data_IF_031545338436
#
_entry.id   IF_031545338436
#
_cell.length_a   1.000
_cell.length_b   1.000
_cell.length_c   1.000
_cell.angle_alpha   90.00
_cell.angle_beta   90.00
_cell.angle_gamma   90.00
#
_symmetry.space_group_name_H-M   'P 1'
#
loop_
_entity.id
_entity.type
_entity.pdbx_description
1 polymer ?
#
# COMPACT_ATOMS: atom_id res chain seq x y z
N UNK A 1 -2.29 -16.19 18.32
CA UNK A 1 -2.31 -16.34 16.71
C UNK A 1 -3.07 -17.82 16.74
N UNK A 2 -4.90 -18.17 16.52
CA UNK A 2 -5.06 -18.92 16.15
C UNK A 2 -5.32 -19.00 14.80
N UNK A 3 -4.16 -18.60 14.06
CA UNK A 3 -3.85 -19.29 12.60
C UNK A 3 -3.61 -20.80 12.48
N UNK A 4 -3.86 -21.51 11.35
CA UNK A 4 -2.98 -22.58 11.33
C UNK A 4 -1.59 -22.08 10.90
N UNK A 5 -0.87 -23.35 11.33
CA UNK A 5 0.51 -22.76 11.46
C UNK A 5 1.06 -22.46 10.18
N UNK A 6 0.34 -23.23 8.67
CA UNK A 6 0.45 -22.47 7.52
C UNK A 6 0.30 -21.25 7.19
N UNK A 7 -0.86 -20.95 7.77
CA UNK A 7 -1.55 -19.35 7.33
C UNK A 7 -0.65 -18.56 8.28
N UNK A 8 -0.01 -18.57 9.41
CA UNK A 8 0.92 -17.77 10.44
C UNK A 8 1.94 -17.41 8.97
N UNK A 9 2.73 -18.59 9.04
CA UNK A 9 4.16 -18.17 7.79
C UNK A 9 3.64 -17.40 6.94
N UNK A 10 2.48 -18.28 5.87
CA UNK A 10 2.46 -16.56 4.81
C UNK A 10 1.72 -15.12 5.23
N UNK A 11 1.27 -15.21 6.39
CA UNK A 11 0.95 -13.77 6.68
C UNK A 11 2.30 -13.68 7.57
N UNK A 12 2.99 -13.80 7.96
CA UNK A 12 4.49 -13.27 8.01
C UNK A 12 4.89 -12.52 7.33
N UNK A 13 5.41 -13.60 5.88
CA UNK A 13 5.84 -14.13 4.73
C UNK A 13 5.49 -12.65 3.90
N UNK A 14 4.03 -12.57 3.84
CA UNK A 14 3.49 -10.75 3.10
C UNK A 14 3.74 -9.71 3.84
N UNK A 15 4.09 -9.87 5.13
CA UNK A 15 4.33 -8.69 5.75
C UNK A 15 5.94 -8.05 5.61
N UNK A 16 6.90 -9.16 5.96
CA UNK A 16 8.11 -8.77 5.34
C UNK A 16 8.26 -8.69 4.01
N UNK A 17 7.58 -9.14 2.69
CA UNK A 17 7.50 -8.50 1.75
C UNK A 17 7.29 -7.09 1.85
N UNK A 18 5.67 -7.00 2.20
CA UNK A 18 5.72 -5.60 2.37
C UNK A 18 5.83 -4.58 2.91
N UNK A 19 6.66 -5.06 3.80
CA UNK A 19 7.94 -4.28 4.38
C UNK A 19 8.93 -4.41 3.84
N UNK A 20 9.68 -4.54 3.06
CA UNK A 20 10.61 -4.67 1.91
C UNK A 20 10.72 -3.86 0.92
N UNK A 21 9.21 -3.77 0.20
CA UNK A 21 8.92 -3.06 -0.63
C UNK A 21 9.11 -1.35 0.13
N UNK A 22 8.43 -1.57 1.05
CA UNK A 22 8.31 0.42 1.97
C UNK A 22 9.37 0.71 2.32
N UNK A 23 9.91 -0.18 2.40
CA UNK A 23 11.16 0.14 2.99
C UNK A 23 12.25 0.90 1.49
N UNK A 24 12.45 -0.46 0.76
CA UNK A 24 13.03 0.31 -0.58
C UNK A 24 12.45 1.70 -1.42
N UNK A 25 11.17 1.53 -1.48
CA UNK A 25 10.60 3.17 -1.86
C UNK A 25 11.19 4.32 -1.32
N UNK A 26 11.12 4.30 0.51
CA UNK A 26 11.80 5.55 1.44
C UNK A 26 13.01 5.65 0.66
N UNK A 27 13.91 4.29 1.01
CA UNK A 27 15.57 4.33 0.75
C UNK A 27 15.38 5.05 -0.55
N UNK A 28 14.83 4.69 -1.44
CA UNK A 28 15.16 5.03 -3.16
C UNK A 28 15.15 5.91 -4.00
N UNK A 29 13.44 6.34 -3.42
CA UNK A 29 12.56 7.28 -4.08
C UNK A 29 11.96 8.70 -3.24
N UNK A 30 11.52 8.30 -1.46
CA UNK A 30 11.18 9.11 -1.23
C UNK A 30 11.68 10.25 -0.21
N UNK A 31 12.67 9.49 0.55
CA UNK A 31 13.83 10.73 0.79
C UNK A 31 15.57 10.37 0.68
N UNK A 32 15.60 10.04 -0.93
CA UNK A 32 16.78 10.21 -1.73
C UNK A 32 17.29 11.78 -1.80
N UNK A 33 18.76 12.26 -1.95
CA UNK A 33 18.44 13.60 -1.73
C UNK A 33 18.59 14.37 -3.21
N UNK A 34 18.88 12.98 -4.25
CA UNK A 34 18.37 13.66 -5.60
C UNK A 34 16.98 13.77 -6.11
N UNK A 35 15.93 13.78 -5.28
CA UNK A 35 14.32 12.92 -5.62
C UNK A 35 14.32 14.27 -6.35
N UNK A 36 15.05 15.35 -6.41
CA UNK A 36 14.36 16.77 -6.61
C UNK A 36 14.94 16.73 -8.24
N UNK A 37 15.81 15.62 -9.00
CA UNK A 37 16.19 15.52 -9.80
C UNK A 37 15.46 14.47 -10.75
N UNK A 38 14.78 13.74 -10.29
CA UNK A 38 13.60 12.95 -11.04
C UNK A 38 12.78 13.47 -11.42
N UNK A 39 12.64 13.16 -13.07
CA UNK A 39 11.34 14.34 -13.43
C UNK A 39 9.77 13.26 -13.03
N UNK A 40 9.21 14.77 -12.83
CA UNK A 40 8.05 14.69 -12.18
C UNK A 40 7.04 13.39 -12.33
N UNK A 41 7.16 13.26 -13.79
CA UNK A 41 6.26 12.18 -14.29
C UNK A 41 6.61 11.07 -13.89
N UNK A 42 7.82 10.21 -14.14
CA UNK A 42 8.73 9.67 -13.59
C UNK A 42 8.48 9.00 -12.40
N UNK A 43 8.47 10.35 -11.05
CA UNK A 43 7.71 9.86 -9.87
C UNK A 43 6.72 9.14 -9.55
N UNK A 44 5.79 9.93 -10.15
CA UNK A 44 4.39 9.37 -9.88
C UNK A 44 3.72 8.01 -10.68
N UNK A 45 4.65 7.57 -11.83
CA UNK A 45 4.80 6.25 -12.10
C UNK A 45 5.28 5.43 -10.90
N UNK A 46 6.44 5.71 -10.83
CA UNK A 46 7.43 4.93 -9.57
C UNK A 46 6.29 4.94 -8.57
N UNK A 47 5.84 5.85 -8.05
CA UNK A 47 4.59 5.60 -6.71
C UNK A 47 3.68 5.05 -6.86
N UNK A 48 3.35 5.20 -8.39
CA UNK A 48 1.75 3.86 -8.62
C UNK A 48 2.43 2.37 -9.09
N UNK A 49 3.40 2.42 -9.78
CA UNK A 49 4.14 0.82 -9.38
C UNK A 49 4.27 0.33 -7.99
N UNK A 50 5.10 0.67 -7.14
CA UNK A 50 4.81 0.88 -5.68
C UNK A 50 4.00 0.37 -5.26
N UNK A 51 3.12 0.58 -5.66
CA UNK A 51 1.42 0.92 -4.46
C UNK A 51 1.11 -0.12 -5.55
N UNK A 52 0.86 -0.73 -6.74
CA UNK A 52 0.66 -1.91 -7.07
C UNK A 52 1.09 -2.74 -6.84
N UNK A 53 2.18 -3.11 -6.78
CA UNK A 53 3.45 -3.96 -6.04
C UNK A 53 2.83 -4.19 -4.48
N UNK A 54 2.50 -3.50 -3.76
CA UNK A 54 2.25 -3.71 -2.63
C UNK A 54 1.12 -4.48 -2.67
N UNK A 55 0.43 -4.14 -3.22
CA UNK A 55 -1.73 -4.64 -3.46
C UNK A 55 -1.10 -6.22 -3.86
N UNK A 56 -0.80 -6.34 -4.94
CA UNK A 56 -0.19 -7.40 -5.58
C UNK A 56 0.52 -8.74 -4.52
N UNK A 57 1.54 -8.13 -3.39
CA UNK A 57 2.12 -9.02 -2.72
C UNK A 57 1.01 -9.20 -1.40
N UNK A 58 0.09 -8.03 -1.18
CA UNK A 58 -0.71 -8.46 0.37
C UNK A 58 -1.82 -9.34 -0.67
N UNK A 59 -2.55 -9.50 -1.53
CA UNK A 59 -3.35 -10.09 -2.36
C UNK A 59 -3.20 -12.04 -2.48
N UNK A 60 -2.19 -11.71 -2.93
CA UNK A 60 -0.96 -13.11 -2.87
C UNK A 60 -1.06 -13.90 -1.63
N UNK A 61 -1.19 -13.10 -0.81
CA UNK A 61 -0.57 -13.62 0.78
C UNK A 61 -2.00 -14.15 1.41
N UNK A 62 -2.80 -12.68 1.40
CA UNK A 62 -3.95 -12.49 2.11
C UNK A 62 -4.94 -13.72 1.53
N UNK A 63 -5.34 -13.78 -0.03
CA UNK A 63 -6.52 -14.56 -0.74
C UNK A 63 -6.04 -15.82 -0.28
N UNK A 64 -4.96 -16.59 -0.06
CA UNK A 64 -5.04 -17.94 0.72
C UNK A 64 -4.88 -18.17 2.12
N UNK A 65 -5.38 -17.25 2.86
CA UNK A 65 -6.02 -17.19 4.31
C UNK A 65 -7.36 -17.39 4.47
N UNK A 66 -7.80 -18.34 5.22
CA UNK A 66 -9.34 -18.50 6.18
C UNK A 66 -10.22 -17.71 6.27
N UNK A 67 -8.88 -16.34 6.50
CA UNK A 67 -9.82 -15.15 7.39
C UNK A 67 -10.09 -14.26 6.31
N UNK A 68 -11.13 -14.72 5.00
CA UNK A 68 -11.40 -13.83 3.71
C UNK A 68 -11.97 -12.68 4.04
N UNK A 69 -12.13 -12.04 5.27
CA UNK A 69 -12.12 -10.40 5.86
C UNK A 69 -11.30 -9.76 5.19
N UNK A 70 -9.89 -10.00 5.92
CA UNK A 70 -9.18 -9.59 5.48
C UNK A 70 -8.27 -9.24 3.90
N UNK A 71 -8.93 -10.50 3.37
CA UNK A 71 -8.60 -10.06 1.96
C UNK A 71 -9.25 -9.04 1.06
N UNK A 72 -10.82 -9.51 1.40
CA UNK A 72 -12.15 -8.52 0.78
C UNK A 72 -11.69 -6.89 1.63
N UNK A 73 -10.96 -6.57 2.30
CA UNK A 73 -10.83 -5.47 3.19
C UNK A 73 -9.77 -4.95 2.38
N UNK A 74 -8.92 -5.77 2.22
CA UNK A 74 -6.99 -5.45 1.38
C UNK A 74 -7.73 -4.67 -0.15
N UNK A 75 -8.53 -5.82 -0.88
CA UNK A 75 -9.10 -4.94 -2.40
C UNK A 75 -9.82 -4.14 -1.79
N UNK A 76 -10.85 -3.76 -1.13
CA UNK A 76 -11.52 -2.54 -1.35
C UNK A 76 -10.73 -1.17 -1.24
N UNK A 77 -9.49 -1.60 0.06
CA UNK A 77 -8.78 -0.12 0.20
C UNK A 77 -8.16 0.08 -0.64
N UNK A 78 -7.41 -0.71 -1.55
CA UNK A 78 -6.29 -0.86 -2.52
C UNK A 78 -6.72 -0.47 -3.84
N UNK A 79 -8.51 -1.15 -4.46
CA UNK A 79 -8.95 -0.33 -5.51
C UNK A 79 -9.20 0.70 -5.50
N UNK A 80 -10.37 1.19 -4.03
CA UNK A 80 -10.57 2.85 -4.32
C UNK A 80 -9.21 3.69 -3.93
N UNK A 81 -8.32 3.43 -3.17
CA UNK A 81 -7.07 3.90 -2.73
C UNK A 81 -6.00 4.64 -4.43
N UNK A 82 -6.19 3.12 -5.30
CA UNK A 82 -5.40 2.96 -6.63
C UNK A 82 -6.28 3.95 -7.38
N UNK A 83 -7.46 4.08 -7.73
CA UNK A 83 -8.17 4.79 -8.32
C UNK A 83 -8.45 6.33 -8.22
N UNK A 84 -8.19 6.32 -6.88
CA UNK A 84 -8.48 7.80 -6.48
C UNK A 84 -6.72 8.61 -6.58
N UNK A 85 -5.60 8.03 -6.86
CA UNK A 85 -4.06 8.39 -6.75
C UNK A 85 -3.98 8.38 -8.38
N UNK A 86 -4.63 7.64 -9.45
CA UNK A 86 -4.52 7.41 -10.85
C UNK A 86 -5.35 8.93 -11.62
N UNK A 87 -6.94 8.60 -10.63
CA UNK A 87 -7.74 10.10 -11.05
C UNK A 87 -6.63 11.27 -10.79
N UNK A 88 -6.27 11.45 -9.92
CA UNK A 88 -5.42 12.74 -9.65
C UNK A 88 -4.27 12.67 -10.48
N UNK A 89 -3.63 11.60 -10.69
CA UNK A 89 -2.21 11.90 -11.35
C UNK A 89 -2.80 11.99 -12.80
N UNK A 90 -3.82 11.76 -13.83
CA UNK A 90 -4.28 11.78 -15.05
C UNK A 90 -4.97 13.25 -15.04
N UNK A 91 -5.61 13.29 -13.89
CA UNK A 91 -6.11 14.98 -13.71
C UNK A 91 -4.87 16.23 -13.89
N UNK A 92 -3.44 16.01 -13.13
CA UNK A 92 -2.98 16.41 -12.98
C UNK A 92 -1.64 16.45 -14.23
N UNK A 93 -2.11 15.50 -15.07
CA UNK A 93 -1.33 15.09 -16.47
C UNK A 93 -2.17 15.85 -17.62
N UNK A 94 -3.57 15.45 -17.43
CA UNK A 94 -4.45 16.14 -18.61
C UNK A 94 -4.82 17.72 -18.33
N UNK A 95 -4.77 18.55 -17.22
CA UNK A 95 -5.37 19.43 -16.74
C UNK A 95 -4.46 20.89 -16.65
N UNK A 96 -3.32 20.32 -15.85
CA UNK A 96 -2.33 21.29 -15.15
C UNK A 96 -0.71 21.25 -15.67
N UNK A 97 -0.86 20.71 -16.66
CA UNK A 97 0.22 20.71 -17.48
C UNK A 97 2.02 21.08 -17.19
N UNK A 98 2.16 20.52 -15.70
CA UNK A 98 3.16 21.16 -14.37
C UNK A 98 2.87 21.86 -13.46
N UNK A 99 1.75 22.75 -13.32
CA UNK A 99 1.22 23.88 -12.52
C UNK A 99 0.38 22.93 -11.52
N UNK A 100 0.94 22.03 -10.70
CA UNK A 100 -0.12 21.64 -9.81
C UNK A 100 -0.37 22.00 -8.68
N UNK A 101 -1.83 21.73 -8.36
CA UNK A 101 -2.00 22.37 -6.95
C UNK A 101 -1.59 21.45 -6.03
N UNK A 102 -0.78 21.96 -5.13
CA UNK A 102 0.66 21.66 -3.91
C UNK A 102 -0.40 20.44 -3.14
N UNK A 103 -1.53 21.43 -2.50
CA UNK A 103 -2.30 20.75 -1.45
C UNK A 103 -2.98 19.00 -2.32
N UNK A 104 -3.11 19.12 -3.43
CA UNK A 104 -3.41 17.67 -4.22
C UNK A 104 -2.77 17.00 -4.53
N UNK A 105 -1.59 17.45 -4.67
CA UNK A 105 0.23 16.53 -4.45
C UNK A 105 0.25 15.84 -3.19
N UNK A 106 0.21 16.47 -2.27
CA UNK A 106 0.43 15.93 -0.68
C UNK A 106 -0.97 14.82 -0.23
N UNK A 107 -1.75 15.58 -0.71
CA UNK A 107 -3.11 14.59 -0.36
C UNK A 107 -2.84 13.01 -1.17
N UNK A 108 -2.49 13.15 -2.43
CA UNK A 108 -2.28 11.95 -3.45
C UNK A 108 -0.80 11.26 -2.38
N UNK A 109 -0.30 11.50 -2.15
CA UNK A 109 1.16 10.87 -1.69
C UNK A 109 0.98 10.51 -0.35
N UNK A 110 -0.08 11.53 0.48
CA UNK A 110 -0.76 10.91 1.93
C UNK A 110 -1.32 9.56 1.68
N UNK A 111 -2.46 9.40 0.24
CA UNK A 111 -3.54 8.17 0.00
C UNK A 111 -2.40 6.90 0.01
N UNK A 112 -1.11 7.28 -0.67
CA UNK A 112 -0.18 6.22 -1.98
C UNK A 112 1.00 5.98 -0.19
N UNK A 113 1.03 6.72 0.54
CA UNK A 113 1.96 6.53 1.85
C UNK A 113 1.03 5.12 2.99
N UNK A 114 -0.36 5.44 2.80
CA UNK A 114 -1.43 4.67 3.80
C UNK A 114 -0.89 3.46 2.83
N UNK A 115 -1.31 3.27 1.16
CA UNK A 115 -1.30 2.13 0.70
C UNK A 115 -0.14 0.99 0.94
N UNK A 116 0.76 1.98 0.69
CA UNK A 116 2.06 1.35 0.76
C UNK A 116 2.41 0.89 1.98
N UNK A 117 2.06 1.26 2.91
CA UNK A 117 2.37 1.19 4.65
C UNK A 117 1.68 -0.48 5.06
N UNK A 118 3.37 -1.36 5.53
CA UNK A 118 2.71 -2.11 6.33
C UNK A 118 1.58 -2.13 7.60
N UNK A 119 1.49 -1.30 8.03
CA UNK A 119 1.00 -0.76 8.85
C UNK A 119 -0.59 -1.24 9.13
N UNK A 120 -1.45 -1.23 7.56
CA UNK A 120 -2.55 -1.81 7.56
C UNK A 120 -2.40 -3.45 7.29
N UNK A 121 -1.54 -4.19 6.54
CA UNK A 121 -1.39 -5.11 6.84
C UNK A 121 -1.43 -5.74 8.13
N UNK A 122 -0.58 -5.21 9.19
CA UNK A 122 -0.19 -6.09 10.74
C UNK A 122 -1.69 -5.64 11.53
N UNK A 123 -2.17 -4.36 10.97
CA UNK A 123 -3.32 -3.97 12.14
C UNK A 123 -4.41 -5.09 11.90
N UNK A 124 -4.81 -5.56 10.65
CA UNK A 124 -5.56 -6.46 10.04
C UNK A 124 -5.53 -7.82 10.38
N UNK A 125 -3.84 -7.87 11.25
CA UNK A 125 -3.24 -9.06 11.73
C UNK A 125 -3.64 -9.36 13.02
N UNK A 126 -3.77 -8.36 13.58
CA UNK A 126 -3.77 -7.72 15.09
C UNK A 126 -5.17 -7.90 14.94
N UNK A 127 -5.83 -7.17 14.42
CA UNK A 127 -7.96 -7.31 14.70
C UNK A 127 -7.95 -8.70 14.46
N UNK A 128 -7.66 -9.47 13.40
CA UNK A 128 -7.99 -10.56 13.06
C UNK A 128 -8.01 -11.72 14.65
N UNK A 129 -6.86 -11.24 15.37
CA UNK A 129 -6.09 -12.29 16.77
C UNK A 129 -7.31 -11.53 17.98
N UNK A 130 -7.56 -10.21 17.93
CA UNK A 130 -8.80 -9.99 18.88
C UNK A 130 -10.09 -10.54 18.72
N UNK A 131 -10.70 -10.14 17.29
CA UNK A 131 -11.46 -11.33 16.91
C UNK A 131 -12.00 -12.59 17.04
N UNK A 132 -10.44 -13.34 16.76
CA UNK A 132 -10.44 -15.10 17.34
C UNK A 132 -10.41 -15.67 18.58
N UNK A 133 -10.10 -14.79 19.40
CA UNK A 133 -9.98 -14.90 20.61
C UNK A 133 -11.32 -14.26 21.65
N UNK A 134 -12.11 -15.12 21.72
CA UNK A 134 -13.49 -15.27 22.92
C UNK A 134 -13.02 -14.20 24.08
N UNK A 135 -13.57 -13.52 24.45
CA UNK A 135 -13.60 -12.58 25.26
C UNK A 135 -13.64 -13.09 26.87
N UNK A 136 -12.56 -13.56 27.41
CA UNK A 136 -12.11 -14.72 28.53
C UNK A 136 -11.77 -13.55 29.52
#
# INVERSE_FOLDING_TARGET
>A
MKLYKSDKIRFIMGLIIIFILYSCYYIFIAEHRDTAMIPRRLRHFISLLFTVAVYFAGTFHLGKLKATWMSKFWHMVHISGLCIITGIGLFDWLFLEGNTIPRLSIFARSIQEILISPLMYLAMGLLNNLLIKPAN
#
